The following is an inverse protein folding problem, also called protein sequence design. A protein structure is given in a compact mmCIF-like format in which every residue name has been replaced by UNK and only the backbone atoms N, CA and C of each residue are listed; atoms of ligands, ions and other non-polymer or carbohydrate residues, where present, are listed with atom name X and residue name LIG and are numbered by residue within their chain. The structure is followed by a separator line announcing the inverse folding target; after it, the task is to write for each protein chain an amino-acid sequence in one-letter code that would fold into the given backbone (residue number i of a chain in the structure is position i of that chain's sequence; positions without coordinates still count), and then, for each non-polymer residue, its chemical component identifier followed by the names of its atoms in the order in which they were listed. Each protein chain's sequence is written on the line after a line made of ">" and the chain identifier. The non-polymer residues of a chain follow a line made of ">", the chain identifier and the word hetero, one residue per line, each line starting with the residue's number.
data_IF_985078733697
#
_entry.id   IF_985078733697
#
_cell.length_a   1.000
_cell.length_b   1.000
_cell.length_c   1.000
_cell.angle_alpha   90.00
_cell.angle_beta   90.00
_cell.angle_gamma   90.00
#
_symmetry.space_group_name_H-M   'P 1'
#
loop_
_entity.id
_entity.type
_entity.pdbx_description
1 polymer ?
#
# COMPACT_ATOMS: atom_id res chain seq x y z
N UNK A 1 44.53 -0.88 -14.33
CA UNK A 1 43.34 -2.62 -13.99
C UNK A 1 42.77 -2.19 -12.37
N UNK A 2 42.00 -1.51 -12.49
CA UNK A 2 41.47 -1.79 -10.79
C UNK A 2 39.88 -1.78 -11.31
N UNK A 3 39.88 -3.53 -10.52
CA UNK A 3 38.01 -3.82 -10.86
C UNK A 3 37.52 -3.94 -9.52
N UNK A 4 36.38 -3.92 -9.33
CA UNK A 4 35.11 -4.36 -8.55
C UNK A 4 35.27 -3.41 -6.76
N UNK A 5 34.92 -2.70 -7.04
CA UNK A 5 33.80 -2.36 -5.29
C UNK A 5 31.87 -1.59 -5.54
N UNK A 6 31.59 -1.54 -6.89
CA UNK A 6 29.96 -1.91 -6.81
C UNK A 6 29.63 -3.09 -6.13
N UNK A 7 29.80 -3.27 -4.78
CA UNK A 7 29.31 -4.48 -4.02
C UNK A 7 28.57 -4.09 -3.38
N UNK A 8 26.87 -4.24 -3.38
CA UNK A 8 26.04 -4.64 -2.55
C UNK A 8 25.62 -3.24 -1.68
N UNK A 9 24.76 -2.34 -2.89
CA UNK A 9 23.60 -1.40 -2.28
C UNK A 9 22.58 -1.20 -2.68
N UNK A 10 22.40 -2.06 -3.80
CA UNK A 10 20.90 -2.94 -4.06
C UNK A 10 20.27 -3.37 -3.61
N UNK A 11 20.23 -2.82 -2.06
CA UNK A 11 19.54 -3.21 -0.70
C UNK A 11 18.29 -2.89 -1.46
N UNK A 12 17.20 -3.94 -1.77
CA UNK A 12 15.76 -4.53 -1.94
C UNK A 12 15.41 -3.52 -0.77
N UNK A 13 14.64 -2.40 -0.96
CA UNK A 13 13.53 -1.75 -0.71
C UNK A 13 12.58 -1.49 -1.94
N UNK A 14 11.35 -2.00 -2.65
CA UNK A 14 10.50 -1.55 -3.69
C UNK A 14 9.98 0.15 -3.02
N UNK A 15 10.93 0.90 -3.21
CA UNK A 15 11.18 2.31 -3.68
C UNK A 15 9.52 2.83 -2.83
N UNK A 16 9.13 3.03 -1.50
CA UNK A 16 7.91 3.35 -1.18
C UNK A 16 8.05 4.94 -1.64
N UNK A 17 7.84 5.71 -2.95
CA UNK A 17 8.23 6.93 -3.25
C UNK A 17 6.64 7.39 -1.95
N UNK A 18 7.48 7.84 -1.15
CA UNK A 18 6.59 8.51 -0.61
C UNK A 18 6.65 9.87 -1.04
N UNK A 19 5.57 10.99 -1.29
CA UNK A 19 5.81 12.51 -1.96
C UNK A 19 6.41 13.10 -0.62
N UNK A 20 6.97 14.47 -0.76
CA UNK A 20 6.95 15.11 0.29
C UNK A 20 6.49 15.39 1.39
N UNK A 21 4.93 14.49 1.33
CA UNK A 21 4.43 14.68 2.64
C UNK A 21 4.72 13.33 3.61
N UNK A 22 5.24 12.28 2.84
CA UNK A 22 5.18 11.16 3.60
C UNK A 22 4.12 10.11 3.22
N UNK A 23 3.48 10.20 2.45
CA UNK A 23 2.40 9.29 1.43
C UNK A 23 2.51 8.50 0.43
N UNK A 24 2.33 7.52 0.40
CA UNK A 24 2.72 6.36 -0.48
C UNK A 24 1.44 6.35 -1.48
N UNK A 25 1.17 6.07 -2.24
CA UNK A 25 0.35 5.16 -3.42
C UNK A 25 0.18 3.52 -3.58
N UNK A 26 -0.80 3.04 -3.66
CA UNK A 26 -0.93 1.71 -3.91
C UNK A 26 -2.26 1.81 -4.39
N UNK A 27 -2.20 0.66 -5.42
CA UNK A 27 -3.11 0.61 -6.75
C UNK A 27 -3.24 -1.18 -6.51
N UNK A 28 -4.53 -1.14 -6.34
CA UNK A 28 -5.15 -3.45 -6.10
C UNK A 28 -6.37 -3.32 -5.88
N UNK A 29 -6.89 -4.43 -5.68
CA UNK A 29 -8.02 -4.92 -5.69
C UNK A 29 -8.13 -5.37 -3.92
N UNK A 30 -9.72 -4.72 -3.28
CA UNK A 30 -9.76 -5.06 -2.16
C UNK A 30 -9.74 -6.70 -1.73
N UNK A 31 -9.37 -7.49 -1.33
CA UNK A 31 -9.70 -8.95 -0.79
C UNK A 31 -11.05 -9.24 0.26
N UNK A 32 -10.89 -7.80 1.20
CA UNK A 32 -11.45 -8.57 2.91
C UNK A 32 -11.79 -7.00 3.43
N UNK A 33 -13.29 -6.68 3.89
CA UNK A 33 -13.25 -6.02 4.41
C UNK A 33 -14.06 -6.47 5.82
N UNK A 34 -13.23 -5.93 7.29
CA UNK A 34 -13.37 -6.56 8.40
C UNK A 34 -13.86 -5.40 9.10
N UNK A 35 -15.01 -4.72 9.93
CA UNK A 35 -15.34 -3.87 10.43
C UNK A 35 -14.71 -2.59 10.26
N UNK A 36 -13.01 -1.59 10.94
CA UNK A 36 -12.57 -0.97 10.62
C UNK A 36 -11.44 -1.22 9.74
N UNK A 37 -10.96 -2.41 9.37
CA UNK A 37 -10.22 -2.67 8.87
C UNK A 37 -10.82 -3.78 7.16
N UNK A 38 -10.00 -2.80 5.89
CA UNK A 38 -9.56 -3.65 4.83
C UNK A 38 -8.31 -4.08 4.83
N UNK A 39 -8.61 -5.43 3.19
CA UNK A 39 -6.96 -5.28 2.91
C UNK A 39 -6.89 -5.53 1.26
N UNK A 40 -6.45 -4.47 0.85
CA UNK A 40 -5.91 -4.31 -0.03
C UNK A 40 -4.96 -4.97 -0.94
N UNK A 41 -5.07 -5.78 -2.06
CA UNK A 41 -4.08 -7.32 -2.88
C UNK A 41 -3.33 -5.69 -3.64
N UNK A 42 -1.99 -5.03 -3.69
CA UNK A 42 -1.46 -4.73 -4.53
C UNK A 42 -0.99 -4.83 -5.73
N UNK A 43 -0.83 -4.27 -6.96
CA UNK A 43 -0.11 -5.10 -8.12
C UNK A 43 0.93 -5.29 -8.05
N UNK A 44 1.31 -4.78 -6.79
CA UNK A 44 2.99 -5.05 -7.05
C UNK A 44 2.65 -7.08 -6.10
N UNK A 45 1.69 -7.32 -5.79
CA UNK A 45 1.29 -8.65 -4.89
C UNK A 45 1.39 -8.96 -3.46
N UNK A 46 1.84 -7.78 -3.61
CA UNK A 46 1.85 -7.30 -1.48
C UNK A 46 0.32 -7.16 -1.10
N UNK A 47 0.42 -7.30 0.19
CA UNK A 47 -1.07 -7.61 1.24
C UNK A 47 -0.66 -6.65 1.97
N UNK A 48 -1.55 -5.18 1.44
CA UNK A 48 -1.92 -3.55 2.76
C UNK A 48 -3.00 -3.68 3.43
N UNK A 49 -3.10 -3.84 4.24
CA UNK A 49 -4.10 -3.60 5.79
C UNK A 49 -4.70 -2.35 5.37
N UNK A 50 -5.68 -1.60 5.19
CA UNK A 50 -6.04 -0.25 5.43
C UNK A 50 -7.08 -0.35 6.55
N UNK A 51 -6.83 1.20 7.11
CA UNK A 51 -7.73 1.88 8.69
C UNK A 51 -7.73 3.06 8.09
N UNK A 52 -8.79 3.28 9.03
CA UNK A 52 -9.13 5.19 9.03
C UNK A 52 -9.31 5.39 7.97
N UNK A 53 -10.00 4.57 6.77
CA UNK A 53 -10.73 5.09 5.50
C UNK A 53 -11.83 5.21 5.76
N UNK A 54 -12.57 6.18 4.82
CA UNK A 54 -14.05 6.81 5.08
C UNK A 54 -14.79 6.39 3.96
N UNK A 55 -14.05 6.27 2.01
CA UNK A 55 -15.15 5.40 1.59
C UNK A 55 -15.71 3.89 2.16
N UNK A 56 -16.79 3.71 1.63
CA UNK A 56 -17.28 2.34 1.27
C UNK A 56 -16.45 1.43 0.62
N UNK A 57 -15.76 0.89 1.24
CA UNK A 57 -14.96 -0.20 0.40
C UNK A 57 -15.82 -1.63 0.36
N UNK A 58 -15.43 -2.40 -0.71
CA UNK A 58 -16.49 -3.40 -0.91
C UNK A 58 -15.06 -4.42 -1.42
N UNK A 59 -15.47 -5.48 -1.80
CA UNK A 59 -14.75 -7.19 -1.83
C UNK A 59 -14.71 -7.33 -3.05
N UNK A 60 -13.14 -6.61 -3.87
CA UNK A 60 -13.35 -6.57 -5.66
C UNK A 60 -13.13 -5.70 -6.31
N UNK A 61 -13.42 -4.50 -5.01
CA UNK A 61 -12.73 -3.22 -5.80
C UNK A 61 -11.62 -3.08 -6.12
N UNK A 62 -11.84 -2.43 -7.18
CA UNK A 62 -10.37 -1.89 -7.82
C UNK A 62 -10.38 -0.50 -7.77
N UNK A 63 -9.33 -0.56 -6.94
CA UNK A 63 -9.14 0.82 -6.18
C UNK A 63 -7.36 1.97 -6.00
N UNK A 64 -7.38 2.89 -5.98
CA UNK A 64 -5.93 3.49 -5.78
C UNK A 64 -6.31 3.99 -3.91
N UNK A 65 -5.23 3.45 -3.63
CA UNK A 65 -5.07 4.05 -2.07
C UNK A 65 -4.10 4.62 -1.94
N UNK A 66 -4.12 6.04 -1.21
CA UNK A 66 -3.06 7.23 -1.29
C UNK A 66 -3.46 7.25 0.26
N UNK A 67 -1.76 7.26 1.25
CA UNK A 67 -2.14 7.34 2.75
C UNK A 67 -0.56 7.13 3.33
N UNK A 68 -0.08 7.05 4.46
CA UNK A 68 1.10 6.56 5.39
C UNK A 68 1.34 4.90 5.63
N UNK A 69 2.63 4.86 5.70
CA UNK A 69 2.42 3.63 6.13
C UNK A 69 1.96 3.80 8.25
N UNK A 70 1.36 2.77 8.59
CA UNK A 70 1.68 2.72 9.68
C UNK A 70 1.91 1.73 10.22
N UNK A 71 2.65 2.23 11.55
CA UNK A 71 3.43 0.66 12.21
C UNK A 71 2.92 -0.49 12.95
N UNK A 72 2.67 -0.67 13.77
CA UNK A 72 2.49 -1.76 14.81
C UNK A 72 0.93 -1.72 14.38
N UNK A 73 -0.20 -1.90 13.94
CA UNK A 73 -1.24 -2.52 13.44
C UNK A 73 -2.20 -3.64 14.00
N UNK A 74 -3.61 -4.15 14.34
CA UNK A 74 -4.38 -4.78 14.17
C UNK A 74 -4.91 -5.49 13.00
N UNK A 75 -5.05 -4.32 11.66
CA UNK A 75 -5.41 -4.72 11.08
C UNK A 75 -5.06 -6.02 10.27
N UNK A 76 -5.35 -6.62 9.41
CA UNK A 76 -4.79 -7.81 8.82
C UNK A 76 -4.37 -7.45 7.29
N UNK A 77 -2.42 -7.82 7.29
CA UNK A 77 -1.97 -7.43 6.23
C UNK A 77 -0.32 -7.10 6.55
N UNK A 78 0.25 -7.26 5.69
CA UNK A 78 2.15 -7.16 6.03
C UNK A 78 2.37 -5.95 5.88
N UNK A 79 1.64 -5.25 5.76
CA UNK A 79 1.93 -3.23 5.45
C UNK A 79 1.01 -3.01 5.78
N UNK A 80 0.51 -1.76 6.77
CA UNK A 80 -0.58 -1.28 7.32
C UNK A 80 -0.58 0.13 6.88
N UNK A 81 -1.37 0.35 5.99
CA UNK A 81 -1.42 2.32 5.52
C UNK A 81 -3.06 2.63 6.06
N UNK A 82 -2.35 3.55 7.09
CA UNK A 82 -3.33 4.65 7.02
C UNK A 82 -3.52 5.61 6.23
N UNK A 83 -5.15 5.58 5.89
CA UNK A 83 -5.67 5.84 4.64
C UNK A 83 -5.96 7.29 4.63
N UNK A 84 -5.47 8.13 3.89
CA UNK A 84 -5.93 9.60 3.45
C UNK A 84 -6.77 9.72 2.51
N UNK A 85 -6.77 9.01 1.88
CA UNK A 85 -7.73 9.03 0.08
C UNK A 85 -7.99 7.48 -0.15
N UNK A 86 -9.07 7.79 -0.74
CA UNK A 86 -9.22 6.27 -1.51
C UNK A 86 -10.03 6.77 -3.29
N UNK A 87 -9.85 6.42 -4.00
CA UNK A 87 -10.11 6.72 -5.10
C UNK A 87 -10.28 5.61 -6.09
N UNK A 88 -11.48 5.07 -6.31
CA UNK A 88 -12.11 4.12 -7.30
C UNK A 88 -11.36 4.44 -8.48
N UNK A 89 -10.81 2.82 -9.08
CA UNK A 89 -10.18 2.86 -10.59
C UNK A 89 -12.07 2.87 -11.58
N UNK A 90 -12.24 4.12 -11.69
CA UNK A 90 -13.22 3.87 -13.19
C UNK A 90 -12.57 3.06 -13.90
N UNK A 91 -12.53 2.37 -14.40
CA UNK A 91 -12.47 2.02 -15.33
C UNK A 91 -14.07 1.66 -16.16
N UNK A 92 -13.71 3.12 -16.78
CA UNK A 92 -15.03 3.35 -17.94
C UNK A 92 -14.88 2.15 -18.97
#
# INVERSE_FOLDING_TARGET
>A
MMDVYFGRLAASAPFHVTDEDGLLVRKGTIERVEGPCATLRGEDGELYGLRDFRAALEVGDQTEVEGRVAGASTCPGDITIQVARVSDRAGG
#
